data_IF_860948145841
#
_entry.id   IF_860948145841
#
_cell.length_a   1.000
_cell.length_b   1.000
_cell.length_c   1.000
_cell.angle_alpha   90.00
_cell.angle_beta   90.00
_cell.angle_gamma   90.00
#
_symmetry.space_group_name_H-M   'P 1'
#
loop_
_entity.id
_entity.type
_entity.pdbx_description
1 polymer ?
#
# COMPACT_ATOMS: atom_id res chain seq x y z
N UNK A 1 -20.64 -50.66 19.50
CA UNK A 1 -20.60 -50.19 18.05
C UNK A 1 -21.59 -48.74 17.79
N UNK A 2 -22.44 -48.13 19.00
CA UNK A 2 -23.26 -47.13 18.83
C UNK A 2 -22.23 -46.25 19.07
N UNK A 3 -21.65 -46.05 20.42
CA UNK A 3 -20.74 -44.82 20.64
C UNK A 3 -19.70 -44.74 20.08
N UNK A 4 -19.20 -45.83 19.17
CA UNK A 4 -17.83 -45.43 18.20
C UNK A 4 -18.54 -45.06 17.22
N UNK A 5 -19.92 -44.91 16.46
CA UNK A 5 -20.53 -44.42 14.92
C UNK A 5 -20.77 -42.63 15.57
N UNK A 6 -21.12 -42.51 17.21
CA UNK A 6 -21.17 -41.18 17.14
C UNK A 6 -19.81 -40.36 17.36
N UNK A 7 -18.60 -40.86 18.06
CA UNK A 7 -17.57 -40.11 17.65
C UNK A 7 -16.88 -40.45 16.40
N UNK A 8 -16.82 -41.26 15.51
CA UNK A 8 -16.79 -40.81 14.35
C UNK A 8 -17.58 -39.55 13.65
N UNK A 9 -19.19 -39.17 13.74
CA UNK A 9 -19.84 -38.34 13.58
C UNK A 9 -19.41 -37.16 14.34
N UNK A 10 -19.03 -37.69 15.10
CA UNK A 10 -18.33 -36.18 15.93
C UNK A 10 -17.04 -35.71 15.53
N UNK A 11 -16.18 -36.62 15.27
CA UNK A 11 -15.16 -36.21 14.73
C UNK A 11 -15.48 -36.04 12.62
N UNK A 12 -16.23 -36.17 12.52
CA UNK A 12 -16.56 -35.92 11.06
C UNK A 12 -17.22 -34.32 11.20
N UNK A 13 -17.97 -34.20 11.85
CA UNK A 13 -18.52 -32.46 12.32
C UNK A 13 -17.29 -31.81 12.73
N UNK A 14 -16.01 -31.92 13.29
CA UNK A 14 -15.49 -31.19 13.35
C UNK A 14 -14.17 -31.26 12.51
N UNK A 15 -14.48 -32.02 11.07
CA UNK A 15 -13.28 -31.56 10.22
C UNK A 15 -14.53 -30.65 8.96
N UNK A 16 -15.34 -31.04 8.89
CA UNK A 16 -16.19 -30.15 7.75
C UNK A 16 -16.53 -28.93 8.28
N UNK A 17 -16.42 -27.95 8.60
CA UNK A 17 -16.49 -26.70 8.83
C UNK A 17 -18.05 -26.54 8.54
N UNK A 18 -18.66 -25.32 9.39
CA UNK A 18 -19.87 -25.12 9.46
C UNK A 18 -20.42 -24.26 8.18
N UNK A 19 -21.58 -24.27 7.17
CA UNK A 19 -21.55 -24.17 6.16
C UNK A 19 -21.36 -22.64 6.71
N UNK A 20 -21.47 -21.55 7.37
CA UNK A 20 -21.24 -20.38 7.82
C UNK A 20 -19.68 -20.30 7.11
N UNK A 21 -18.60 -21.24 7.66
CA UNK A 21 -17.40 -20.86 7.30
C UNK A 21 -16.66 -21.34 6.57
N UNK A 22 -16.88 -22.03 5.33
CA UNK A 22 -17.66 -22.71 4.20
C UNK A 22 -17.72 -21.39 2.83
N UNK A 23 -18.92 -20.45 3.32
CA UNK A 23 -19.37 -19.47 2.07
C UNK A 23 -17.92 -18.38 2.95
N UNK A 24 -17.71 -17.95 4.04
CA UNK A 24 -17.31 -17.29 4.23
C UNK A 24 -15.75 -17.29 4.29
N UNK A 25 -15.15 -18.74 4.06
CA UNK A 25 -14.07 -18.98 3.51
C UNK A 25 -13.74 -18.84 1.72
N UNK A 26 -14.39 -18.97 1.23
CA UNK A 26 -15.14 -19.19 -0.05
C UNK A 26 -15.07 -17.49 -1.09
N UNK A 27 -15.61 -16.79 -0.14
CA UNK A 27 -15.90 -14.95 -0.12
C UNK A 27 -14.69 -14.73 0.25
N UNK A 28 -13.81 -14.51 1.44
CA UNK A 28 -12.24 -14.60 1.95
C UNK A 28 -11.66 -15.46 0.25
N UNK A 29 -11.26 -16.35 -0.25
CA UNK A 29 -10.53 -16.94 -0.98
C UNK A 29 -10.55 -15.82 -2.54
N UNK A 30 -12.16 -15.44 -3.39
CA UNK A 30 -12.14 -15.05 -3.93
C UNK A 30 -11.77 -13.53 -3.82
N UNK A 31 -12.15 -13.05 -2.99
CA UNK A 31 -11.61 -11.67 -2.33
C UNK A 31 -9.79 -11.55 -2.42
N UNK A 32 -9.24 -12.76 -2.10
CA UNK A 32 -7.68 -12.78 -2.00
C UNK A 32 -6.86 -12.97 -3.54
N UNK A 33 -7.93 -13.79 -4.24
CA UNK A 33 -7.78 -14.52 -6.18
C UNK A 33 -7.88 -12.93 -7.02
N UNK A 34 -8.97 -12.42 -6.41
CA UNK A 34 -9.04 -11.08 -6.92
C UNK A 34 -7.77 -10.04 -6.73
N UNK A 35 -7.37 -9.83 -5.40
CA UNK A 35 -6.48 -9.25 -4.58
C UNK A 35 -5.45 -9.31 -5.92
N UNK A 36 -4.72 -10.73 -5.17
CA UNK A 36 -3.80 -11.55 -5.75
C UNK A 36 -3.23 -10.82 -7.66
N UNK A 37 -4.40 -11.41 -8.28
CA UNK A 37 -4.84 -10.41 -9.71
C UNK A 37 -4.31 -9.34 -9.91
N UNK A 38 -4.88 -7.96 -9.32
CA UNK A 38 -4.62 -6.96 -9.43
C UNK A 38 -3.47 -6.82 -9.31
N UNK A 39 -2.79 -6.58 -7.92
CA UNK A 39 -1.68 -6.05 -7.21
C UNK A 39 -0.81 -7.61 -7.42
N UNK A 40 -0.77 -8.45 -7.94
CA UNK A 40 0.52 -9.38 -7.79
C UNK A 40 1.02 -9.95 -6.10
N UNK A 41 1.63 -10.83 -6.31
CA UNK A 41 1.54 -11.06 -5.11
C UNK A 41 2.38 -10.21 -4.27
N UNK A 42 2.21 -10.94 -2.73
CA UNK A 42 2.69 -9.78 -1.64
C UNK A 42 3.98 -10.03 -1.34
N UNK A 43 4.04 -8.42 -1.40
CA UNK A 43 5.93 -8.23 -0.88
C UNK A 43 6.37 -7.43 0.07
N UNK A 44 7.59 -7.39 0.14
CA UNK A 44 7.83 -6.36 1.63
C UNK A 44 7.95 -4.80 0.74
N UNK A 45 7.82 -4.32 -0.75
CA UNK A 45 7.56 -3.52 -1.16
C UNK A 45 5.57 -2.96 -0.89
N UNK A 46 4.89 -3.91 -0.93
CA UNK A 46 3.62 -3.70 -0.70
C UNK A 46 3.41 -3.27 0.89
N UNK A 47 4.29 -4.16 1.73
CA UNK A 47 3.90 -3.62 3.32
C UNK A 47 4.50 -2.12 3.40
N UNK A 48 5.45 -2.28 2.57
CA UNK A 48 6.42 -0.69 2.66
C UNK A 48 5.46 0.50 2.71
N UNK A 49 4.99 0.50 1.13
CA UNK A 49 4.11 1.56 0.52
C UNK A 49 2.91 1.60 1.11
N UNK A 50 2.51 0.67 2.05
CA UNK A 50 0.92 0.97 2.45
C UNK A 50 0.94 1.42 3.73
N UNK A 51 2.38 0.94 5.08
CA UNK A 51 2.50 1.52 5.86
C UNK A 51 2.83 3.20 5.68
N UNK A 52 3.91 3.68 4.90
CA UNK A 52 4.10 4.68 4.37
C UNK A 52 3.51 5.70 4.56
N UNK A 53 2.11 5.22 3.70
CA UNK A 53 0.75 6.17 3.09
C UNK A 53 -0.55 6.23 4.70
N UNK A 54 0.09 5.42 5.57
CA UNK A 54 -0.67 5.44 6.72
C UNK A 54 -0.01 6.39 7.47
N UNK A 55 1.16 6.57 7.69
CA UNK A 55 1.97 7.03 8.46
C UNK A 55 2.22 8.36 7.58
N UNK A 56 1.95 8.72 6.75
CA UNK A 56 2.05 10.21 5.75
C UNK A 56 1.17 10.99 6.38
N UNK A 57 -0.61 9.77 6.56
CA UNK A 57 -1.57 10.43 6.29
C UNK A 57 -1.63 10.84 8.19
N UNK A 58 -1.20 10.24 8.83
CA UNK A 58 -0.98 10.40 10.36
C UNK A 58 -0.45 11.75 10.86
N UNK A 59 0.98 11.96 9.91
CA UNK A 59 2.28 12.87 10.35
C UNK A 59 1.02 14.17 9.61
N UNK A 60 0.72 13.84 8.69
CA UNK A 60 0.09 15.23 7.71
C UNK A 60 -1.27 15.86 8.78
N UNK A 61 -1.82 14.84 9.67
CA UNK A 61 -2.56 15.05 10.59
C UNK A 61 -2.49 15.87 11.53
N UNK A 62 -1.38 15.88 12.01
CA UNK A 62 -0.53 16.19 13.67
C UNK A 62 0.20 17.13 12.68
N UNK A 63 0.69 17.16 12.18
CA UNK A 63 1.40 18.75 11.50
C UNK A 63 0.12 19.92 11.09
N UNK A 64 -0.92 19.53 10.31
CA UNK A 64 -1.98 20.57 10.75
C UNK A 64 -2.48 21.03 12.38
N UNK A 65 -2.47 19.65 13.33
CA UNK A 65 -3.02 20.33 14.45
C UNK A 65 -2.02 21.19 15.55
N UNK A 66 -0.81 20.54 15.26
CA UNK A 66 0.63 21.51 16.13
C UNK A 66 1.16 22.48 15.18
N UNK A 67 0.76 22.85 13.89
CA UNK A 67 1.59 24.09 13.39
C UNK A 67 0.29 25.42 13.35
N UNK A 68 0.66 26.63 14.15
CA UNK A 68 -0.85 27.33 13.98
C UNK A 68 -1.09 28.12 12.68
N UNK A 69 -0.07 28.17 11.93
CA UNK A 69 -0.24 28.46 10.40
C UNK A 69 -1.09 27.57 9.60
N UNK A 70 -1.84 26.27 10.07
CA UNK A 70 -2.22 25.27 9.42
C UNK A 70 -3.17 25.21 9.91
N UNK A 71 -4.85 25.08 9.20
CA UNK A 71 -6.01 24.84 9.61
C UNK A 71 -5.94 23.19 8.93
N UNK A 72 -7.00 22.51 10.19
CA UNK A 72 -7.20 21.38 10.00
C UNK A 72 -8.49 21.64 8.78
N UNK A 73 -8.50 20.83 7.84
CA UNK A 73 -9.80 21.11 7.02
C UNK A 73 -9.81 19.69 6.31
N UNK A 74 -10.66 19.08 6.79
CA UNK A 74 -11.85 18.22 5.56
C UNK A 74 -11.46 17.52 4.78
N UNK A 75 -12.04 19.03 3.61
CA UNK A 75 -11.38 18.85 2.13
C UNK A 75 -10.17 18.32 2.13
N UNK A 76 -9.05 19.02 2.53
CA UNK A 76 -7.67 18.48 2.56
C UNK A 76 -6.88 17.48 2.94
N UNK A 77 -7.98 16.84 4.39
CA UNK A 77 -7.30 15.37 4.14
C UNK A 77 -7.88 14.16 3.31
N UNK A 78 -9.44 14.23 2.82
CA UNK A 78 -10.38 13.56 1.67
C UNK A 78 -9.44 13.55 0.23
N UNK A 79 -8.58 15.21 0.21
CA UNK A 79 -7.71 15.22 -1.20
C UNK A 79 -6.95 14.29 -0.99
N UNK A 80 -5.99 13.64 0.03
CA UNK A 80 -4.90 13.56 0.44
C UNK A 80 -5.19 11.78 0.41
N UNK A 81 -6.37 11.47 1.07
CA UNK A 81 -6.75 10.13 0.76
C UNK A 81 -7.17 9.67 -0.53
N UNK A 82 -7.60 10.24 -1.50
CA UNK A 82 -8.19 10.43 -2.82
C UNK A 82 -6.76 10.21 -3.68
N UNK A 83 -5.54 11.05 -3.24
CA UNK A 83 -4.29 10.79 -4.00
C UNK A 83 -3.78 9.31 -3.78
N UNK A 84 -3.72 8.74 -2.70
CA UNK A 84 -3.59 7.51 -2.04
C UNK A 84 -4.59 6.21 -2.62
N UNK A 85 -6.00 6.46 -3.16
CA UNK A 85 -6.36 5.80 -3.91
C UNK A 85 -5.58 5.79 -5.53
N UNK A 86 -5.48 6.91 -6.04
CA UNK A 86 -4.42 6.81 -7.45
C UNK A 86 -3.34 6.11 -7.67
N UNK A 87 -2.39 6.36 -6.53
CA UNK A 87 -1.23 5.52 -6.35
C UNK A 87 -1.35 3.97 -6.40
N UNK A 88 -2.22 3.77 -5.67
CA UNK A 88 -2.89 2.45 -5.69
C UNK A 88 -3.26 1.96 -7.24
N UNK A 89 -3.77 2.62 -7.79
CA UNK A 89 -4.26 2.20 -9.41
C UNK A 89 -2.71 2.45 -10.04
N UNK A 90 -2.61 3.30 -9.81
CA UNK A 90 -1.08 3.38 -10.92
C UNK A 90 -0.25 2.14 -10.98
N UNK A 91 -0.04 1.65 -9.50
CA UNK A 91 0.88 0.57 -8.75
C UNK A 91 -0.17 -0.78 -9.90
N UNK A 92 -1.43 -0.61 -9.72
CA UNK A 92 -1.85 -1.72 -10.66
C UNK A 92 -1.74 -1.81 -11.96
N UNK A 93 -1.93 -0.57 -12.41
CA UNK A 93 -1.30 -0.44 -13.87
C UNK A 93 0.22 -0.98 -14.53
N UNK A 94 0.88 -0.58 -13.75
CA UNK A 94 2.08 -0.92 -13.27
C UNK A 94 2.62 -2.35 -13.08
N UNK A 95 1.45 -3.13 -12.60
CA UNK A 95 1.59 -5.01 -12.59
C UNK A 95 0.84 -5.22 -13.93
N UNK A 96 -0.09 -4.27 -14.16
CA UNK A 96 -0.34 -5.55 -15.43
C UNK A 96 0.27 -4.89 -16.39
N UNK A 97 0.82 -4.08 -16.50
CA UNK A 97 2.39 -3.93 -17.52
C UNK A 97 3.10 -4.95 -17.75
N UNK A 98 3.29 -5.22 -16.40
CA UNK A 98 4.66 -6.29 -16.30
C UNK A 98 3.70 -7.63 -16.57
N UNK A 99 2.77 -7.94 -16.35
CA UNK A 99 2.49 -8.76 -16.94
C UNK A 99 2.34 -8.98 -18.42
N UNK A 100 1.40 -7.89 -18.85
CA UNK A 100 1.36 -8.04 -20.87
C UNK A 100 2.82 -8.13 -21.56
N UNK A 101 3.84 -7.47 -20.74
CA UNK A 101 5.21 -7.89 -21.41
C UNK A 101 6.06 -8.74 -20.79
N UNK A 102 5.80 -9.54 -20.13
CA UNK A 102 6.17 -10.89 -19.12
C UNK A 102 7.86 -10.31 -18.73
N UNK A 103 7.56 -8.93 -17.62
CA UNK A 103 9.07 -8.70 -17.52
C UNK A 103 8.73 -9.40 -15.54
N UNK A 104 7.98 -10.12 -15.48
CA UNK A 104 7.80 -10.58 -14.37
C UNK A 104 7.26 -9.13 -12.90
N UNK A 105 8.17 -8.28 -12.63
CA UNK A 105 7.51 -7.56 -11.21
C UNK A 105 8.33 -5.99 -11.61
N UNK A 106 8.83 -6.02 -12.39
CA UNK A 106 10.18 -4.80 -12.64
C UNK A 106 9.62 -3.34 -12.59
N UNK A 107 8.16 -3.67 -13.77
CA UNK A 107 7.72 -2.02 -13.55
C UNK A 107 6.96 -1.74 -12.35
N UNK A 108 5.98 -2.31 -11.53
CA UNK A 108 5.89 -2.29 -10.30
C UNK A 108 6.44 -1.95 -9.39
N UNK A 109 7.62 -2.54 -9.01
CA UNK A 109 8.45 -2.93 -8.22
C UNK A 109 9.05 -1.12 -8.38
N UNK A 110 9.59 -0.68 -9.34
CA UNK A 110 9.90 0.33 -10.02
C UNK A 110 8.67 1.63 -9.31
N UNK A 111 7.95 1.37 -9.22
CA UNK A 111 6.58 2.25 -8.67
C UNK A 111 6.70 2.41 -7.68
N UNK A 112 6.40 1.26 -7.12
CA UNK A 112 6.50 0.89 -5.83
C UNK A 112 7.56 2.04 -5.18
N UNK A 113 8.92 1.75 -5.37
CA UNK A 113 10.22 2.14 -4.78
C UNK A 113 9.81 3.82 -4.86
N UNK A 114 9.50 4.08 -6.06
CA UNK A 114 9.29 5.87 -6.78
C UNK A 114 8.57 6.57 -5.43
N UNK A 115 7.26 5.45 -5.35
CA UNK A 115 6.01 5.94 -4.43
C UNK A 115 6.21 5.90 -2.71
N UNK A 116 7.51 4.90 -2.40
CA UNK A 116 8.06 4.72 -0.85
C UNK A 116 8.24 6.24 -0.59
N UNK A 117 9.62 6.53 -1.76
CA UNK A 117 10.35 7.59 -2.12
C UNK A 117 9.28 9.32 -1.72
N UNK A 118 8.42 9.13 -2.52
CA UNK A 118 7.64 10.22 -2.10
C UNK A 118 6.70 10.52 -0.94
N UNK A 119 6.24 9.47 -0.04
CA UNK A 119 5.47 9.35 0.96
C UNK A 119 6.58 9.64 2.03
N UNK A 120 8.11 9.04 1.73
CA UNK A 120 8.91 9.22 3.02
C UNK A 120 9.27 10.96 3.38
N UNK A 121 9.44 11.33 2.10
CA UNK A 121 9.32 13.06 1.62
C UNK A 121 8.47 13.32 2.22
N UNK A 122 6.71 13.15 2.06
CA UNK A 122 6.22 14.21 2.67
C UNK A 122 6.05 14.06 4.02
N UNK A 123 6.46 12.27 4.78
CA UNK A 123 6.39 12.44 6.27
C UNK A 123 7.75 13.12 6.94
N UNK A 124 9.17 13.45 5.74
CA UNK A 124 9.61 14.35 6.72
C UNK A 124 9.62 15.97 6.58
N UNK A 125 8.59 16.02 5.70
CA UNK A 125 7.91 17.57 5.65
C UNK A 125 7.03 17.38 6.55
N UNK A 126 6.17 16.39 6.98
CA UNK A 126 5.33 16.93 8.01
C UNK A 126 5.96 17.15 9.27
N UNK A 127 7.07 16.31 9.38
CA UNK A 127 7.74 16.00 10.67
C UNK A 127 8.45 17.42 10.76
N UNK A 128 9.07 18.29 10.13
CA UNK A 128 9.43 19.44 9.94
C UNK A 128 8.60 20.78 10.01
N UNK A 129 7.35 20.54 9.41
CA UNK A 129 6.16 21.52 10.52
C UNK A 129 5.64 20.88 11.54
N UNK A 130 5.75 20.23 11.79
CA UNK A 130 5.80 19.39 13.58
C UNK A 130 6.90 20.57 14.41
N UNK A 131 7.63 21.10 13.76
CA UNK A 131 9.29 21.15 14.93
C UNK A 131 9.79 20.23 15.05
N UNK A 132 10.15 19.21 14.22
CA UNK A 132 11.11 18.11 14.83
C UNK A 132 12.04 18.28 13.34
N UNK A 133 13.69 18.43 13.91
CA UNK A 133 14.58 18.77 13.03
C UNK A 133 14.82 17.54 12.39
N UNK A 134 14.63 17.70 10.88
CA UNK A 134 15.39 16.77 9.92
C UNK A 134 16.59 16.56 9.22
N UNK A 135 17.34 15.61 9.16
CA UNK A 135 18.57 15.80 9.10
C UNK A 135 18.64 16.00 7.07
N UNK A 136 19.15 16.98 6.55
CA UNK A 136 19.24 17.47 5.36
C UNK A 136 19.46 16.12 4.42
N UNK A 137 20.61 15.42 4.62
CA UNK A 137 21.53 14.14 4.24
C UNK A 137 19.89 13.51 3.63
N UNK A 138 19.46 13.03 4.72
CA UNK A 138 17.84 11.99 4.59
C UNK A 138 17.15 12.72 3.29
N UNK A 139 16.89 14.03 3.69
CA UNK A 139 15.81 14.55 2.64
C UNK A 139 16.03 15.03 1.33
N UNK A 140 17.89 15.03 1.33
CA UNK A 140 18.38 15.12 0.03
C UNK A 140 18.35 13.81 -0.83
N UNK A 141 18.26 12.49 -0.13
CA UNK A 141 18.91 11.34 -0.53
C UNK A 141 17.35 10.86 -0.83
N UNK A 142 16.21 11.11 -0.62
CA UNK A 142 14.99 10.77 -0.39
C UNK A 142 14.41 11.31 -2.12
N UNK A 143 14.78 13.05 -2.04
CA UNK A 143 14.55 13.99 -3.28
C UNK A 143 15.26 12.93 -4.62
N UNK A 144 15.80 12.48 -4.00
CA UNK A 144 16.69 12.01 -5.12
C UNK A 144 16.49 10.69 -5.85
N UNK A 145 16.13 10.12 -5.28
CA UNK A 145 15.24 8.65 -5.93
C UNK A 145 13.47 9.35 -6.28
N UNK A 146 13.19 10.19 -5.88
CA UNK A 146 11.87 10.62 -6.36
C UNK A 146 11.97 11.73 -7.96
N UNK A 147 12.87 11.69 -7.74
CA UNK A 147 13.39 12.94 -9.54
C UNK A 147 13.75 12.00 -10.13
N UNK A 148 14.62 10.71 -10.02
CA UNK A 148 15.57 10.36 -11.19
C UNK A 148 14.67 9.60 -12.59
N UNK A 149 13.17 9.49 -12.08
CA UNK A 149 12.10 8.94 -13.20
C UNK A 149 11.68 10.51 -14.07
N UNK A 150 12.31 11.27 -13.45
CA UNK A 150 11.90 12.50 -14.58
C UNK A 150 12.76 13.27 -16.13
N UNK A 151 14.24 12.67 -15.57
CA UNK A 151 15.17 13.35 -16.31
C UNK A 151 14.99 11.90 -17.34
N UNK A 152 14.04 10.91 -17.28
CA UNK A 152 14.82 9.63 -18.35
C UNK A 152 13.29 10.03 -19.51
N UNK A 153 12.76 10.95 -19.06
CA UNK A 153 11.51 11.47 -19.93
C UNK A 153 12.07 12.15 -21.53
N UNK A 154 12.70 13.06 -20.57
CA UNK A 154 13.26 14.18 -21.11
C UNK A 154 14.47 14.11 -22.32
N UNK A 155 15.04 12.87 -22.18
CA UNK A 155 16.18 12.79 -23.08
C UNK A 155 15.57 11.91 -24.20
N UNK A 156 14.40 11.21 -24.13
CA UNK A 156 13.67 10.55 -25.42
C UNK A 156 12.93 11.49 -26.37
N UNK A 157 12.68 13.05 -25.92
CA UNK A 157 11.62 14.03 -26.76
C UNK A 157 13.02 15.01 -27.47
N UNK A 158 14.29 14.74 -27.43
CA UNK A 158 15.36 15.25 -28.26
C UNK A 158 15.80 14.45 -28.91
#
# INVERSE_FOLDING_TARGET
>A
MQEFLTDIVAFIRTIIPVRMEIEWGACFATVGMICSHLFGSWSNLWEAILLLMVLDYITGLLSAWINPNKKLDSRKGWRGLAKKAVIVIIIMVAHTADIVFNQGTITRDIAILFYIANEGLSILENATNCGVPVPTKLKNNLAQYAKQKTTIRSNKEK
#
